data_IF_746802439720
#
_entry.id   IF_746802439720
#
_cell.length_a   1.000
_cell.length_b   1.000
_cell.length_c   1.000
_cell.angle_alpha   90.00
_cell.angle_beta   90.00
_cell.angle_gamma   90.00
#
_symmetry.space_group_name_H-M   'P 1'
#
loop_
_entity.id
_entity.type
_entity.pdbx_description
1 polymer ?
#
# COMPACT_ATOMS: atom_id res chain seq x y z
N UNK A 1 16.55 -12.12 5.68
CA UNK A 1 15.62 -11.08 6.35
C UNK A 1 15.79 -11.39 7.96
N UNK A 2 15.25 -10.42 8.57
CA UNK A 2 15.36 -10.25 10.22
C UNK A 2 16.11 -9.01 10.71
N UNK A 3 16.27 -8.45 11.61
CA UNK A 3 17.48 -7.61 12.34
C UNK A 3 18.64 -8.11 12.28
N UNK A 4 19.33 -7.32 12.92
CA UNK A 4 20.40 -7.41 13.12
C UNK A 4 20.60 -7.98 14.80
N UNK A 5 21.63 -8.58 15.24
CA UNK A 5 21.73 -9.05 16.34
C UNK A 5 21.74 -7.46 17.64
N UNK A 6 22.33 -6.41 17.19
CA UNK A 6 22.97 -5.29 17.63
C UNK A 6 21.89 -4.24 17.37
N UNK A 7 20.75 -4.25 17.54
CA UNK A 7 19.50 -3.56 16.82
C UNK A 7 18.54 -2.89 17.71
N UNK A 8 19.17 -1.75 18.94
CA UNK A 8 17.77 -1.45 19.71
C UNK A 8 16.86 -1.75 19.49
N UNK A 9 16.24 -2.38 20.41
CA UNK A 9 14.38 -2.80 20.25
C UNK A 9 14.08 -3.80 19.63
N UNK A 10 15.17 -4.93 19.28
CA UNK A 10 14.89 -6.14 18.46
C UNK A 10 13.83 -6.94 19.77
N UNK A 11 12.97 -7.70 19.04
CA UNK A 11 12.35 -8.71 19.87
C UNK A 11 13.10 -10.29 20.20
N UNK A 12 13.60 -10.35 20.99
CA UNK A 12 14.53 -11.66 21.36
C UNK A 12 13.50 -12.51 20.38
N UNK A 13 12.79 -13.09 19.79
CA UNK A 13 12.02 -14.16 19.03
C UNK A 13 12.29 -14.24 17.33
N UNK A 14 13.36 -12.96 16.98
CA UNK A 14 13.65 -12.94 15.74
C UNK A 14 14.90 -13.34 15.23
N UNK A 15 15.32 -13.89 14.62
CA UNK A 15 16.32 -14.42 13.87
C UNK A 15 16.87 -14.24 12.29
N UNK A 16 18.15 -13.91 12.08
CA UNK A 16 18.44 -13.39 10.87
C UNK A 16 18.42 -14.79 9.72
N UNK A 17 17.35 -14.45 8.65
CA UNK A 17 17.79 -15.67 7.94
C UNK A 17 18.07 -15.05 7.24
N UNK A 18 19.07 -16.14 5.54
CA UNK A 18 19.81 -15.68 4.34
C UNK A 18 18.22 -16.00 3.92
N UNK A 19 18.32 -15.28 2.62
CA UNK A 19 16.99 -15.10 1.50
C UNK A 19 17.61 -15.40 0.42
N UNK A 20 17.82 -16.82 -0.38
CA UNK A 20 18.38 -16.92 -2.10
C UNK A 20 17.97 -15.64 -3.02
N UNK A 21 19.17 -15.40 -3.78
CA UNK A 21 19.06 -14.59 -4.48
C UNK A 21 17.86 -14.17 -5.68
N UNK A 22 16.71 -13.74 -5.32
CA UNK A 22 15.39 -13.40 -6.09
C UNK A 22 15.51 -12.91 -7.47
N UNK A 23 15.18 -13.39 -8.36
CA UNK A 23 15.00 -13.49 -10.00
C UNK A 23 14.40 -11.66 -9.94
N UNK A 24 14.69 -10.92 -10.66
CA UNK A 24 14.86 -9.14 -11.07
C UNK A 24 13.34 -9.07 -11.33
N UNK A 25 12.80 -8.31 -10.57
CA UNK A 25 11.30 -7.85 -10.43
C UNK A 25 11.79 -6.55 -10.59
N UNK A 26 10.19 -6.03 -10.67
CA UNK A 26 9.92 -4.14 -10.05
C UNK A 26 9.01 -4.40 -9.22
N UNK A 27 9.71 -2.78 -7.92
CA UNK A 27 8.93 -2.48 -7.05
C UNK A 27 8.27 -1.00 -7.35
N UNK A 28 6.93 -1.03 -6.90
CA UNK A 28 6.91 0.60 -6.96
C UNK A 28 7.65 0.98 -5.44
N UNK A 29 8.35 2.32 -5.91
CA UNK A 29 9.01 3.46 -4.86
C UNK A 29 8.34 3.66 -4.15
N UNK A 30 6.76 4.40 -4.26
CA UNK A 30 5.82 4.57 -3.34
C UNK A 30 4.84 4.66 -2.84
N UNK A 31 4.05 4.45 -1.93
CA UNK A 31 2.90 3.97 -1.67
C UNK A 31 1.78 3.74 -2.70
N UNK A 32 1.17 2.87 -2.49
CA UNK A 32 -0.08 3.18 -3.42
C UNK A 32 -1.32 4.33 -2.95
N UNK A 33 -1.42 5.65 -3.23
CA UNK A 33 -1.86 6.50 -2.99
C UNK A 33 -3.40 5.84 -3.24
N UNK A 34 -4.40 7.11 -2.16
CA UNK A 34 -5.68 7.30 -2.38
C UNK A 34 -6.18 7.03 -3.33
N UNK A 35 -5.91 8.13 -4.25
CA UNK A 35 -6.03 8.16 -5.25
C UNK A 35 -6.07 6.99 -6.46
N UNK A 36 -4.87 6.16 -6.68
CA UNK A 36 -4.72 5.21 -7.02
C UNK A 36 -5.44 3.96 -6.92
N UNK A 37 -5.41 4.06 -5.92
CA UNK A 37 -6.75 2.56 -4.94
C UNK A 37 -7.90 3.37 -5.81
N UNK A 38 -8.54 4.38 -5.61
CA UNK A 38 -9.87 4.86 -6.06
C UNK A 38 -9.89 4.40 -7.38
N UNK A 39 -9.16 4.41 -8.52
CA UNK A 39 -9.09 4.38 -9.71
C UNK A 39 -9.39 2.92 -10.25
N UNK A 40 -8.22 2.05 -9.21
CA UNK A 40 -8.56 0.64 -9.69
C UNK A 40 -10.34 0.19 -8.85
N UNK A 41 -10.35 0.66 -7.80
CA UNK A 41 -11.28 -0.37 -6.92
C UNK A 41 -12.58 0.29 -7.00
N UNK A 42 -12.70 1.91 -6.97
CA UNK A 42 -13.96 2.26 -6.87
C UNK A 42 -14.60 2.80 -5.52
N UNK A 43 -13.52 2.78 -4.75
CA UNK A 43 -13.93 2.66 -2.89
C UNK A 43 -12.73 3.15 -2.55
N UNK A 44 -12.47 3.77 -1.07
CA UNK A 44 -11.42 4.31 -0.68
C UNK A 44 -11.27 3.78 0.76
N UNK A 45 -10.80 2.96 1.67
CA UNK A 45 -11.25 2.73 2.82
C UNK A 45 -10.62 2.81 4.02
N UNK A 46 -9.33 4.23 3.56
CA UNK A 46 -9.00 5.53 4.73
C UNK A 46 -9.42 5.86 5.45
N UNK A 47 -9.08 6.19 6.91
CA UNK A 47 -10.28 6.44 7.83
C UNK A 47 -10.01 7.84 7.03
N UNK A 48 -8.86 8.54 7.30
CA UNK A 48 -8.78 9.65 6.90
C UNK A 48 -8.90 10.55 5.52
N UNK A 49 -10.16 10.16 4.76
CA UNK A 49 -10.23 10.69 3.29
C UNK A 49 -11.13 11.98 2.83
N UNK A 50 -11.03 12.42 2.01
CA UNK A 50 -11.78 13.87 1.80
C UNK A 50 -13.42 13.08 1.05
N UNK A 51 -14.37 12.95 2.35
CA UNK A 51 -15.93 12.86 1.65
C UNK A 51 -16.26 13.94 1.41
N UNK A 52 -17.91 14.07 1.59
CA UNK A 52 -18.56 15.35 1.36
C UNK A 52 -19.41 15.53 2.95
N UNK A 53 -18.80 16.67 3.68
CA UNK A 53 -19.49 16.61 4.92
C UNK A 53 -18.56 17.08 5.90
N UNK A 54 -19.71 18.63 6.11
CA UNK A 54 -19.44 19.39 6.85
C UNK A 54 -18.80 19.42 8.40
N UNK A 55 -17.74 19.02 8.63
CA UNK A 55 -16.89 18.91 10.01
C UNK A 55 -15.02 19.19 10.11
N UNK A 56 -15.13 20.05 8.74
CA UNK A 56 -13.55 20.37 8.95
C UNK A 56 -12.90 18.75 7.99
N UNK A 57 -12.59 19.18 6.98
CA UNK A 57 -11.80 18.24 6.12
C UNK A 57 -10.83 18.39 5.53
N UNK A 58 -10.04 17.87 4.96
CA UNK A 58 -8.77 17.92 4.37
C UNK A 58 -9.49 18.29 2.80
N UNK A 59 -9.58 19.46 2.31
CA UNK A 59 -10.39 19.96 1.14
C UNK A 59 -9.29 19.33 -0.10
N UNK A 60 -8.45 19.18 0.28
CA UNK A 60 -7.21 19.59 -0.55
C UNK A 60 -6.95 18.22 -1.54
N UNK A 61 -6.51 18.45 -2.73
CA UNK A 61 -6.05 17.89 -3.59
C UNK A 61 -4.81 16.73 -3.23
N UNK A 62 -3.89 17.37 -2.68
CA UNK A 62 -3.03 16.85 -1.79
C UNK A 62 -3.19 15.62 -0.76
N UNK A 63 -4.57 15.31 -0.54
CA UNK A 63 -5.18 14.38 0.51
C UNK A 63 -5.45 12.55 -0.55
N UNK A 64 -5.76 13.14 -1.87
CA UNK A 64 -5.74 11.61 -2.69
C UNK A 64 -4.17 11.36 -3.32
N UNK A 65 -3.13 12.59 -3.05
CA UNK A 65 -1.32 11.89 -2.74
C UNK A 65 -0.97 11.08 -1.69
N UNK A 66 -2.00 10.89 -0.31
CA UNK A 66 -1.03 9.97 0.68
C UNK A 66 -1.53 8.76 0.37
N UNK A 67 -1.12 7.79 1.25
CA UNK A 67 -1.22 6.61 1.00
C UNK A 67 -2.26 6.22 1.17
N UNK A 68 -2.63 5.15 0.57
CA UNK A 68 -4.16 4.41 1.29
C UNK A 68 -4.04 3.69 2.22
N UNK A 69 -4.89 3.76 3.28
CA UNK A 69 -4.66 3.17 4.79
C UNK A 69 -6.00 2.01 5.31
N UNK A 70 -5.96 1.00 5.97
CA UNK A 70 -6.85 0.32 6.40
C UNK A 70 -7.80 -0.66 5.22
N UNK A 71 -6.43 -0.86 4.40
CA UNK A 71 -7.03 -1.97 3.47
C UNK A 71 -6.95 -3.25 4.36
N UNK A 72 -7.76 -3.90 4.30
CA UNK A 72 -7.97 -5.52 4.34
C UNK A 72 -7.17 -6.78 3.32
N UNK A 73 -6.75 -7.57 4.38
CA UNK A 73 -6.23 -8.53 2.92
C UNK A 73 -6.81 -9.06 2.07
N UNK A 74 -7.78 -9.13 2.28
CA UNK A 74 -9.04 -9.50 1.00
C UNK A 74 -8.88 -8.26 0.19
N UNK A 75 -8.91 -7.17 0.38
CA UNK A 75 -9.19 -5.86 -0.65
C UNK A 75 -8.14 -5.72 -1.37
N UNK A 76 -7.08 -5.98 -0.45
CA UNK A 76 -5.73 -5.91 -0.84
C UNK A 76 -4.73 -6.71 -2.56
N UNK A 77 -5.81 -7.92 -2.21
CA UNK A 77 -5.38 -8.86 -3.14
C UNK A 77 -6.35 -8.51 -4.46
N UNK A 78 -7.79 -8.51 -4.14
CA UNK A 78 -8.47 -7.68 -5.20
C UNK A 78 -8.06 -6.62 -6.28
N UNK A 79 -6.96 -5.36 -5.27
CA UNK A 79 -6.02 -4.84 -5.99
C UNK A 79 -5.41 -5.20 -6.92
N UNK A 80 -4.67 -5.46 -6.37
CA UNK A 80 -3.39 -6.41 -7.17
C UNK A 80 -3.87 -7.46 -8.26
N UNK A 81 -5.30 -7.92 -8.35
CA UNK A 81 -5.63 -8.98 -9.52
C UNK A 81 -6.42 -7.82 -10.52
N UNK A 82 -6.48 -6.63 -10.05
CA UNK A 82 -7.53 -6.12 -11.14
C UNK A 82 -6.37 -5.17 -11.57
N UNK A 83 -5.46 -4.45 -10.86
CA UNK A 83 -4.16 -3.71 -11.22
C UNK A 83 -3.57 -4.50 -12.20
N UNK A 84 -3.25 -6.03 -12.24
CA UNK A 84 -2.72 -6.78 -13.24
C UNK A 84 -3.63 -6.93 -14.67
N UNK A 85 -5.29 -6.84 -14.22
CA UNK A 85 -5.65 -7.17 -15.30
C UNK A 85 -5.82 -5.97 -16.23
N UNK A 86 -5.99 -4.51 -15.24
CA UNK A 86 -6.26 -3.33 -16.41
C UNK A 86 -4.57 -3.02 -17.10
N UNK A 87 -3.57 -3.56 -16.72
CA UNK A 87 -2.05 -3.55 -17.54
C UNK A 87 -2.17 -4.11 -18.82
N UNK A 88 -2.50 -5.49 -18.55
CA UNK A 88 -2.73 -6.45 -19.82
C UNK A 88 -3.29 -5.83 -20.74
N UNK A 89 -4.53 -4.80 -20.29
CA UNK A 89 -5.43 -4.11 -21.40
C UNK A 89 -4.89 -2.34 -22.25
N UNK A 90 -3.94 -2.43 -21.50
CA UNK A 90 -3.35 -1.55 -21.99
C UNK A 90 -1.39 -1.82 -22.44
N UNK A 91 -1.58 -2.77 -22.88
CA UNK A 91 0.33 -2.99 -23.24
C UNK A 91 -0.87 -4.04 -25.09
#
# INVERSE_FOLDING_TARGET
MGSSTGEAGRADDTDEDSVERAKSFYMGVYHVTQGEYVKVMGKNPSWFFPTVSSRGKLTDRAARSYPVANVSGNALRQFCEKLTGTEAVER
#
